data_IF_465517328429
#
_entry.id   IF_465517328429
#
_cell.length_a   1.000
_cell.length_b   1.000
_cell.length_c   1.000
_cell.angle_alpha   90.00
_cell.angle_beta   90.00
_cell.angle_gamma   90.00
#
_symmetry.space_group_name_H-M   'P 1'
#
loop_
_entity.id
_entity.type
_entity.pdbx_description
1 polymer ?
#
# COMPACT_ATOMS: atom_id res chain seq x y z
N UNK A 1 -49.78 56.92 -32.81
CA UNK A 1 -48.50 56.23 -33.42
C UNK A 1 -48.24 54.87 -32.66
N UNK A 2 -48.36 53.97 -32.87
CA UNK A 2 -47.59 52.47 -33.04
C UNK A 2 -47.27 52.20 -31.40
N UNK A 3 -47.98 51.45 -30.73
CA UNK A 3 -48.10 50.29 -29.63
C UNK A 3 -47.20 49.53 -30.29
N UNK A 4 -46.39 48.51 -29.63
CA UNK A 4 -46.47 46.54 -29.67
C UNK A 4 -45.53 46.27 -28.99
N UNK A 5 -45.12 46.09 -28.13
CA UNK A 5 -45.40 44.36 -27.15
C UNK A 5 -43.96 43.98 -27.51
N UNK A 6 -43.44 43.86 -26.18
CA UNK A 6 -42.41 42.60 -25.56
C UNK A 6 -42.47 41.21 -25.59
N UNK A 7 -42.26 40.40 -26.54
CA UNK A 7 -41.74 39.25 -26.25
C UNK A 7 -40.97 38.89 -25.28
N UNK A 8 -41.15 37.69 -23.97
CA UNK A 8 -40.04 37.15 -23.22
C UNK A 8 -39.05 36.03 -23.88
N UNK A 9 -37.67 35.80 -23.91
CA UNK A 9 -36.83 35.09 -24.20
C UNK A 9 -36.72 33.83 -22.87
N UNK A 10 -37.16 32.98 -23.48
CA UNK A 10 -37.06 31.68 -22.78
C UNK A 10 -35.79 30.97 -22.15
N UNK A 11 -35.67 31.23 -20.43
CA UNK A 11 -34.51 30.86 -19.57
C UNK A 11 -34.54 29.27 -19.97
N UNK A 12 -33.64 28.85 -20.73
CA UNK A 12 -33.18 27.21 -20.91
C UNK A 12 -32.52 27.24 -19.40
N UNK A 13 -33.25 26.84 -18.34
CA UNK A 13 -32.90 25.74 -17.65
C UNK A 13 -31.82 24.51 -17.81
N UNK A 14 -30.66 24.76 -18.00
CA UNK A 14 -29.96 23.77 -17.97
C UNK A 14 -29.67 22.97 -16.63
N UNK A 15 -30.41 21.80 -16.50
CA UNK A 15 -30.61 20.52 -15.76
C UNK A 15 -29.01 20.31 -15.28
N UNK A 16 -28.69 20.51 -14.50
CA UNK A 16 -27.65 19.70 -13.53
C UNK A 16 -27.60 18.54 -12.76
N UNK A 17 -27.35 17.45 -14.06
CA UNK A 17 -28.04 16.21 -13.20
C UNK A 17 -26.47 15.62 -12.19
N UNK A 18 -26.99 15.32 -11.10
CA UNK A 18 -26.27 14.98 -9.83
C UNK A 18 -26.01 13.80 -10.25
N UNK A 19 -24.91 13.01 -10.28
CA UNK A 19 -24.34 11.69 -10.27
C UNK A 19 -25.28 10.50 -9.77
N UNK A 20 -25.44 9.81 -10.07
CA UNK A 20 -26.27 8.60 -9.12
C UNK A 20 -24.97 8.07 -8.50
N UNK A 21 -25.48 7.05 -7.27
CA UNK A 21 -24.46 6.66 -6.37
C UNK A 21 -24.43 4.89 -6.70
N UNK A 22 -24.89 4.61 -7.67
CA UNK A 22 -24.61 3.36 -8.33
C UNK A 22 -23.53 3.52 -9.37
N UNK A 23 -24.21 4.69 -10.28
CA UNK A 23 -22.85 4.82 -11.56
C UNK A 23 -21.43 5.40 -10.93
N UNK A 24 -21.46 5.94 -9.92
CA UNK A 24 -20.21 5.98 -9.41
C UNK A 24 -19.35 4.78 -8.41
N UNK A 25 -20.34 3.90 -8.48
CA UNK A 25 -19.56 2.82 -7.62
C UNK A 25 -19.23 1.77 -8.98
N UNK A 26 -19.79 2.09 -10.37
CA UNK A 26 -19.49 1.24 -10.84
C UNK A 26 -18.43 2.41 -11.86
N UNK A 27 -18.34 3.39 -12.18
CA UNK A 27 -17.12 3.84 -12.91
C UNK A 27 -16.18 3.93 -11.79
N UNK A 28 -16.29 3.58 -10.62
CA UNK A 28 -14.91 3.20 -9.42
C UNK A 28 -14.32 1.76 -10.02
N UNK A 29 -15.24 0.82 -9.57
CA UNK A 29 -14.69 -0.67 -10.30
C UNK A 29 -14.54 -0.40 -11.48
N UNK A 30 -14.97 -0.17 -12.48
CA UNK A 30 -13.92 0.32 -13.85
C UNK A 30 -12.47 0.60 -13.54
N UNK A 31 -12.42 1.85 -13.31
CA UNK A 31 -11.29 2.50 -13.12
C UNK A 31 -9.88 1.46 -12.31
N UNK A 32 -10.72 1.06 -11.14
CA UNK A 32 -9.76 0.42 -10.54
C UNK A 32 -9.36 -1.27 -11.53
N UNK A 33 -10.14 -2.15 -12.11
CA UNK A 33 -9.62 -3.17 -12.82
C UNK A 33 -8.79 -2.07 -13.93
N UNK A 34 -8.90 -1.13 -14.39
CA UNK A 34 -7.73 -0.81 -15.66
C UNK A 34 -6.79 -0.63 -14.91
N UNK A 35 -6.75 0.16 -13.77
CA UNK A 35 -5.19 0.13 -13.33
C UNK A 35 -4.88 -1.03 -12.82
N UNK A 36 -5.71 -2.05 -12.65
CA UNK A 36 -4.83 -3.77 -12.49
C UNK A 36 -4.66 -4.08 -13.74
N UNK A 37 -5.22 -3.72 -14.92
CA UNK A 37 -4.52 -4.10 -16.24
C UNK A 37 -3.56 -3.16 -16.61
N UNK A 38 -3.41 -1.88 -16.83
CA UNK A 38 -2.13 -1.28 -16.90
C UNK A 38 -0.95 -1.72 -15.81
N UNK A 39 -1.06 -2.36 -14.98
CA UNK A 39 -0.20 -2.15 -13.69
C UNK A 39 0.36 -3.91 -14.38
N UNK A 40 -0.53 -4.67 -14.61
CA UNK A 40 -0.49 -6.16 -14.65
C UNK A 40 0.88 -6.35 -16.31
N UNK A 41 0.38 -5.03 -17.04
CA UNK A 41 0.56 -5.35 -18.79
C UNK A 41 2.15 -4.70 -17.97
N UNK A 42 2.56 -3.48 -17.55
CA UNK A 42 4.14 -2.82 -16.94
C UNK A 42 4.77 -3.97 -16.13
N UNK A 43 4.23 -4.59 -15.52
CA UNK A 43 5.07 -5.63 -15.12
C UNK A 43 5.33 -6.74 -15.23
N UNK A 44 4.20 -7.02 -16.39
CA UNK A 44 4.75 -8.54 -16.92
C UNK A 44 5.82 -8.28 -18.24
N UNK A 45 6.02 -7.10 -19.22
CA UNK A 45 7.03 -6.49 -19.49
C UNK A 45 8.21 -6.69 -19.12
N UNK A 46 8.29 -6.48 -17.85
CA UNK A 46 9.94 -5.88 -16.83
C UNK A 46 9.83 -7.34 -16.41
N UNK A 47 9.21 -8.27 -16.19
CA UNK A 47 9.85 -9.89 -16.03
C UNK A 47 9.99 -10.26 -17.59
N UNK A 48 9.71 -10.30 -18.43
CA UNK A 48 10.14 -10.58 -19.95
C UNK A 48 11.40 -10.08 -20.30
N UNK A 49 11.56 -8.75 -19.90
CA UNK A 49 12.73 -8.13 -20.11
C UNK A 49 13.99 -8.57 -18.92
N UNK A 50 13.63 -9.12 -18.14
CA UNK A 50 14.75 -9.57 -17.16
C UNK A 50 14.93 -11.35 -16.92
N UNK A 51 14.16 -11.71 -17.93
CA UNK A 51 13.91 -13.16 -17.85
C UNK A 51 13.46 -14.24 -16.68
N UNK A 52 12.76 -13.49 -16.08
CA UNK A 52 12.20 -13.97 -15.06
C UNK A 52 10.57 -14.62 -14.79
N UNK A 53 10.83 -16.32 -14.19
CA UNK A 53 9.31 -16.70 -14.41
C UNK A 53 8.48 -15.85 -12.77
N UNK A 54 7.44 -15.65 -13.61
CA UNK A 54 6.55 -15.38 -12.46
C UNK A 54 4.98 -14.99 -12.89
N UNK A 55 4.27 -15.85 -11.69
CA UNK A 55 2.23 -15.64 -12.57
C UNK A 55 2.10 -13.87 -12.05
N UNK A 56 0.99 -13.16 -12.55
CA UNK A 56 0.59 -12.36 -11.88
C UNK A 56 -0.80 -12.63 -12.09
N UNK A 57 -1.35 -11.83 -10.59
CA UNK A 57 -3.00 -12.23 -10.17
C UNK A 57 -2.83 -10.58 -9.90
N UNK A 58 -4.06 -10.49 -10.54
CA UNK A 58 -4.84 -8.84 -10.34
C UNK A 58 -6.15 -9.19 -9.42
N UNK A 59 -5.81 -8.25 -8.34
CA UNK A 59 -7.64 -8.01 -7.26
C UNK A 59 -7.48 -6.45 -7.12
N UNK A 60 -8.86 -6.48 -6.76
CA UNK A 60 -9.31 -5.45 -5.92
C UNK A 60 -9.48 -5.40 -4.48
N UNK A 61 -8.81 -5.05 -3.45
CA UNK A 61 -9.17 -4.87 -2.42
C UNK A 61 -9.04 -3.76 -1.40
N UNK A 62 -10.23 -3.52 -0.88
CA UNK A 62 -10.28 -2.22 0.34
C UNK A 62 -9.96 -0.83 -1.21
N UNK A 63 -10.96 -0.97 -1.83
CA UNK A 63 -10.90 -0.12 -2.91
C UNK A 63 -9.73 0.55 -3.10
N UNK A 64 -8.21 -0.20 -3.78
CA UNK A 64 -7.67 -0.16 -4.58
C UNK A 64 -7.50 -1.16 -5.37
N UNK A 65 -6.30 -1.13 -6.56
CA UNK A 65 -5.83 -2.47 -7.23
C UNK A 65 -4.78 -3.04 -6.55
N UNK A 66 -4.73 -4.75 -6.56
CA UNK A 66 -3.68 -5.32 -6.07
C UNK A 66 -3.05 -5.82 -7.14
N UNK A 67 -2.08 -6.36 -7.33
CA UNK A 67 -0.83 -6.93 -8.23
C UNK A 67 -0.10 -7.53 -7.28
N UNK A 68 0.12 -9.31 -7.45
CA UNK A 68 0.77 -9.89 -7.03
C UNK A 68 1.28 -10.73 -7.77
N UNK A 69 2.79 -10.92 -7.40
CA UNK A 69 3.88 -12.18 -8.12
C UNK A 69 4.17 -13.31 -7.65
N UNK A 70 3.80 -14.34 -7.80
CA UNK A 70 4.59 -15.73 -7.26
C UNK A 70 5.09 -16.61 -8.56
N UNK A 71 5.52 -17.88 -7.96
CA UNK A 71 5.61 -18.89 -8.07
C UNK A 71 7.15 -18.86 -9.27
N UNK A 72 7.95 -17.48 -9.29
CA UNK A 72 9.47 -17.50 -10.01
C UNK A 72 10.18 -17.76 -8.88
N UNK A 73 11.59 -18.35 -9.71
CA UNK A 73 12.80 -18.52 -8.99
C UNK A 73 13.55 -17.57 -8.63
N UNK A 74 13.28 -16.59 -9.28
CA UNK A 74 14.13 -15.05 -9.14
C UNK A 74 13.21 -13.94 -8.55
N UNK A 75 12.05 -14.00 -7.98
CA UNK A 75 11.17 -13.11 -8.00
C UNK A 75 12.01 -12.52 -6.05
N UNK A 76 12.99 -12.95 -5.65
CA UNK A 76 13.28 -12.43 -4.62
C UNK A 76 14.39 -11.13 -4.80
N UNK A 77 14.84 -11.32 -6.04
CA UNK A 77 15.52 -9.85 -6.73
C UNK A 77 14.85 -8.86 -7.04
N UNK A 78 13.56 -9.00 -6.81
CA UNK A 78 12.78 -7.81 -6.90
C UNK A 78 12.14 -7.35 -6.03
N UNK A 79 11.76 -8.50 -4.88
CA UNK A 79 12.14 -7.43 -3.40
C UNK A 79 13.45 -6.83 -2.76
N UNK A 80 14.42 -7.68 -3.03
CA UNK A 80 15.56 -6.52 -2.63
C UNK A 80 15.60 -6.67 -1.12
N UNK A 81 16.76 -5.85 -0.72
CA UNK A 81 17.25 -6.01 0.98
C UNK A 81 16.03 -4.89 1.33
N UNK A 82 15.07 -5.99 2.11
CA UNK A 82 13.96 -5.16 3.18
C UNK A 82 13.01 -4.32 2.48
N UNK A 83 12.80 -5.25 1.28
CA UNK A 83 11.29 -4.74 0.11
C UNK A 83 11.90 -3.40 -0.35
N UNK A 84 13.16 -3.16 -0.36
CA UNK A 84 13.81 -1.23 -0.98
C UNK A 84 13.07 -1.55 -3.05
N UNK A 85 13.34 -2.82 -3.28
CA UNK A 85 12.77 -3.02 -4.94
C UNK A 85 11.73 -3.03 -5.09
N UNK A 86 10.93 -3.95 -4.30
CA UNK A 86 9.57 -3.76 -4.26
C UNK A 86 8.58 -2.44 -4.64
N UNK A 87 9.42 -1.45 -3.08
CA UNK A 87 8.84 -0.50 -2.82
C UNK A 87 8.86 0.79 -3.69
N UNK A 88 10.14 0.44 -4.72
CA UNK A 88 10.70 1.64 -5.64
C UNK A 88 9.96 0.86 -7.21
N UNK A 89 9.56 -0.64 -6.86
CA UNK A 89 8.77 -1.30 -8.23
C UNK A 89 7.67 -0.91 -7.88
N UNK A 90 6.81 -0.88 -7.25
CA UNK A 90 5.44 -0.04 -6.80
C UNK A 90 5.37 1.37 -7.10
N UNK A 91 6.44 2.28 -7.24
CA UNK A 91 6.09 3.48 -7.43
C UNK A 91 6.27 3.34 -8.59
N UNK A 92 7.03 3.24 -9.23
CA UNK A 92 7.43 2.90 -10.82
C UNK A 92 5.85 2.85 -11.56
N UNK A 93 4.94 1.40 -10.83
CA UNK A 93 3.79 0.70 -11.66
C UNK A 93 2.95 1.84 -11.52
N UNK A 94 3.20 2.51 -10.33
CA UNK A 94 1.55 3.82 -10.22
C UNK A 94 1.99 4.80 -11.04
N UNK A 95 3.00 5.38 -11.09
CA UNK A 95 3.44 6.08 -12.22
C UNK A 95 3.21 5.79 -13.71
N UNK A 96 3.08 4.52 -14.06
CA UNK A 96 2.81 4.21 -15.38
C UNK A 96 1.28 3.77 -15.40
N UNK A 97 0.64 3.79 -14.53
CA UNK A 97 -1.02 4.00 -14.42
C UNK A 97 -1.18 5.18 -14.17
N UNK A 98 -1.04 5.91 -13.85
CA UNK A 98 -0.99 7.34 -13.89
C UNK A 98 -1.01 8.04 -15.22
N UNK A 99 0.17 7.52 -15.85
CA UNK A 99 0.03 8.52 -17.13
C UNK A 99 -0.67 7.79 -17.72
N UNK A 100 -1.28 6.36 -18.30
CA UNK A 100 -2.29 5.90 -18.94
C UNK A 100 -3.69 6.82 -18.36
N UNK A 101 -3.74 6.70 -17.21
CA UNK A 101 -5.49 6.61 -16.76
C UNK A 101 -5.64 8.44 -16.53
N UNK A 102 -4.40 8.84 -16.00
CA UNK A 102 -4.30 10.76 -15.69
C UNK A 102 -4.60 10.73 -14.28
N UNK A 103 -5.23 9.31 -13.49
CA UNK A 103 -5.39 9.86 -11.92
C UNK A 103 -3.99 8.89 -11.32
N UNK A 104 -3.24 9.21 -9.92
CA UNK A 104 -2.93 8.51 -8.88
C UNK A 104 -3.56 7.38 -8.32
N UNK A 105 -2.68 6.12 -9.23
CA UNK A 105 -3.53 5.10 -8.56
C UNK A 105 -2.60 4.67 -7.10
N UNK A 106 -3.87 4.65 -6.36
CA UNK A 106 -3.36 3.72 -4.72
C UNK A 106 -2.97 2.24 -5.02
N UNK A 107 -2.59 1.67 -5.96
CA UNK A 107 -2.60 0.24 -5.97
C UNK A 107 -1.58 -0.08 -5.60
N UNK A 108 -1.54 -1.14 -4.65
CA UNK A 108 -0.48 -2.10 -4.32
C UNK A 108 -0.04 -3.06 -4.88
N UNK A 109 1.44 -3.41 -4.99
CA UNK A 109 2.19 -4.25 -5.34
C UNK A 109 2.95 -5.30 -4.16
N UNK A 110 2.55 -6.66 -4.32
CA UNK A 110 3.77 -7.64 -3.58
C UNK A 110 3.93 -8.24 -4.17
N UNK A 111 5.38 -9.35 -4.17
CA UNK A 111 6.15 -10.12 -4.59
C UNK A 111 6.39 -11.34 -3.71
N UNK A 112 5.93 -12.45 -4.21
CA UNK A 112 6.66 -13.61 -3.55
C UNK A 112 6.10 -13.54 -1.99
N UNK A 113 5.01 -13.09 -1.93
CA UNK A 113 4.27 -13.11 -0.21
C UNK A 113 5.12 -12.15 0.45
N UNK A 114 6.23 -11.23 0.10
CA UNK A 114 7.13 -10.77 0.91
C UNK A 114 6.72 -10.15 2.32
N UNK A 115 5.28 -9.15 1.95
CA UNK A 115 4.28 -8.54 2.66
C UNK A 115 3.61 -8.94 3.90
N UNK A 116 3.30 -10.31 3.68
CA UNK A 116 2.74 -10.96 4.91
C UNK A 116 3.99 -11.70 5.48
N UNK A 117 5.36 -12.75 4.76
CA UNK A 117 6.10 -12.74 5.07
C UNK A 117 7.03 -11.76 6.40
N UNK A 118 7.07 -10.39 5.82
CA UNK A 118 7.72 -9.89 6.58
C UNK A 118 7.04 -9.31 8.09
N UNK A 119 6.01 -9.18 8.09
CA UNK A 119 4.67 -8.89 9.24
C UNK A 119 5.25 -10.14 10.26
N UNK A 120 5.16 -11.13 9.71
CA UNK A 120 4.95 -12.23 10.38
C UNK A 120 6.39 -12.22 11.35
N UNK A 121 7.76 -11.89 10.30
CA UNK A 121 9.35 -11.81 10.95
C UNK A 121 9.16 -10.31 11.99
N UNK A 122 8.83 -9.53 11.57
CA UNK A 122 8.69 -8.92 12.70
C UNK A 122 7.55 -8.83 13.85
N UNK A 123 6.63 -9.47 13.67
CA UNK A 123 5.82 -10.06 14.64
C UNK A 123 6.49 -10.57 15.93
N UNK A 124 7.18 -11.65 15.16
CA UNK A 124 8.00 -12.39 16.26
C UNK A 124 9.17 -12.33 16.37
N UNK A 125 9.99 -11.31 15.71
CA UNK A 125 10.94 -10.32 16.34
C UNK A 125 10.19 -9.49 17.71
N UNK A 126 9.82 -8.88 17.54
CA UNK A 126 8.94 -8.12 18.92
C UNK A 126 8.31 -9.00 20.18
N UNK A 127 7.99 -10.18 19.54
CA UNK A 127 7.36 -11.39 20.89
C UNK A 127 8.89 -11.71 21.26
N UNK A 128 9.30 -12.22 20.98
CA UNK A 128 10.74 -12.66 20.92
C UNK A 128 11.47 -11.69 22.06
N UNK A 129 11.59 -10.74 21.93
CA UNK A 129 12.39 -9.67 22.16
C UNK A 129 12.09 -8.77 23.67
N UNK A 130 10.72 -9.28 23.40
CA UNK A 130 9.71 -8.63 24.73
C UNK A 130 9.75 -9.95 25.95
N UNK A 131 9.93 -11.16 25.35
CA UNK A 131 10.54 -11.82 26.28
C UNK A 131 11.95 -12.00 27.04
N UNK A 132 12.76 -11.83 26.23
CA UNK A 132 13.67 -11.31 26.76
C UNK A 132 13.82 -10.44 27.53
N UNK A 133 13.58 -9.49 27.66
CA UNK A 133 13.28 -8.39 28.35
C UNK A 133 12.58 -8.61 29.40
N UNK A 134 11.78 -9.21 29.77
CA UNK A 134 10.84 -9.76 30.66
C UNK A 134 11.69 -10.66 31.94
N UNK A 135 12.14 -11.67 31.00
CA UNK A 135 13.43 -12.43 31.63
C UNK A 135 14.95 -11.86 32.36
N UNK A 136 15.69 -11.06 31.72
CA UNK A 136 16.90 -10.54 31.83
C UNK A 136 16.59 -8.56 33.12
N UNK A 137 15.14 -8.42 32.52
CA UNK A 137 15.08 -6.95 33.09
C UNK A 137 16.28 -5.81 32.34
N UNK A 138 17.17 -6.25 31.36
CA UNK A 138 17.75 -5.07 30.88
C UNK A 138 16.66 -4.54 29.67
N UNK A 139 16.80 -3.53 28.89
CA UNK A 139 16.17 -2.85 28.01
C UNK A 139 16.94 -3.07 26.95
N UNK A 140 15.90 -3.58 25.40
CA UNK A 140 16.58 -3.91 24.12
C UNK A 140 16.16 -2.99 23.26
N UNK A 141 17.30 -2.40 22.75
CA UNK A 141 17.31 -1.49 21.44
C UNK A 141 17.16 -2.24 19.88
N UNK A 142 16.38 -2.17 20.10
CA UNK A 142 15.98 -2.95 17.73
C UNK A 142 16.44 -2.06 17.13
N UNK A 143 17.11 -2.24 15.50
CA UNK A 143 17.17 -1.88 14.50
C UNK A 143 16.72 -0.68 14.46
N UNK A 144 17.03 0.25 13.22
CA UNK A 144 16.06 1.49 12.82
C UNK A 144 15.23 0.47 11.68
N UNK A 145 13.94 1.18 11.39
CA UNK A 145 13.27 0.73 10.99
C UNK A 145 12.22 1.84 10.87
N UNK A 146 11.05 1.30 9.94
CA UNK A 146 10.17 2.15 9.34
C UNK A 146 9.11 2.63 10.18
N UNK A 147 7.88 3.52 10.19
CA UNK A 147 7.04 3.39 11.21
C UNK A 147 5.87 2.77 11.26
N UNK A 148 5.95 1.97 10.08
CA UNK A 148 5.05 0.87 9.84
C UNK A 148 5.29 0.02 10.63
N UNK A 149 7.01 -0.96 10.36
CA UNK A 149 7.61 -1.90 10.95
C UNK A 149 7.49 -1.66 12.02
N UNK A 150 7.60 -0.64 12.65
CA UNK A 150 7.81 -0.01 14.50
C UNK A 150 6.37 -0.17 15.03
N UNK A 151 5.03 0.51 13.89
CA UNK A 151 3.70 -0.53 14.35
C UNK A 151 4.09 -1.75 14.88
N UNK A 152 3.78 -2.42 13.74
CA UNK A 152 3.80 -3.84 13.91
C UNK A 152 4.71 -4.62 15.33
N UNK A 153 5.95 -3.86 15.89
CA UNK A 153 6.57 -4.43 16.86
C UNK A 153 5.90 -3.82 17.97
N UNK A 154 5.21 -2.91 17.75
CA UNK A 154 4.74 -2.35 19.50
C UNK A 154 3.55 -3.20 19.29
N UNK A 155 2.68 -3.44 18.56
CA UNK A 155 1.66 -4.07 18.73
C UNK A 155 1.70 -5.70 19.28
N UNK A 156 2.75 -6.47 18.69
CA UNK A 156 3.59 -7.75 19.12
C UNK A 156 4.13 -7.73 20.88
N UNK A 157 4.61 -6.40 21.43
CA UNK A 157 5.21 -6.36 22.35
C UNK A 157 4.19 -5.89 23.53
N UNK A 158 3.36 -5.42 22.84
CA UNK A 158 2.17 -5.24 23.73
C UNK A 158 1.48 -6.31 23.83
N UNK A 159 1.04 -7.11 23.35
CA UNK A 159 0.93 -8.62 23.39
C UNK A 159 1.53 -9.19 24.95
N UNK A 160 2.75 -9.32 25.29
CA UNK A 160 3.61 -9.55 26.55
C UNK A 160 3.35 -8.61 27.55
N UNK A 161 2.13 -9.50 28.68
CA UNK A 161 2.38 -8.67 30.17
C UNK A 161 3.95 -8.31 30.57
N UNK A 162 3.79 -7.16 30.99
CA UNK A 162 4.68 -6.72 32.13
C UNK A 162 5.93 -6.13 31.19
N UNK A 163 5.78 -6.10 29.97
CA UNK A 163 6.52 -5.03 29.21
C UNK A 163 6.07 -4.04 28.69
N UNK A 164 6.87 -2.96 27.85
CA UNK A 164 6.33 -1.98 26.97
C UNK A 164 7.38 -1.37 25.96
N UNK A 165 7.07 -0.64 25.19
CA UNK A 165 7.96 -0.21 23.95
C UNK A 165 8.16 1.39 23.71
N UNK A 166 8.65 1.79 23.56
CA UNK A 166 8.53 3.34 22.66
C UNK A 166 9.65 3.56 21.39
N UNK A 167 9.61 4.37 20.63
CA UNK A 167 10.20 4.90 19.49
C UNK A 167 10.97 5.83 19.75
N UNK A 168 12.27 5.35 19.70
CA UNK A 168 13.44 6.50 20.27
C UNK A 168 14.01 7.03 18.89
N UNK A 169 14.65 8.29 18.45
CA UNK A 169 15.47 8.26 17.42
C UNK A 169 14.61 9.64 16.61
N UNK A 170 15.25 9.83 15.59
CA UNK A 170 14.58 10.89 14.12
C UNK A 170 14.79 9.99 13.34
N UNK A 171 14.06 9.77 12.24
CA UNK A 171 14.01 9.62 11.05
C UNK A 171 15.26 9.88 9.79
N UNK A 172 16.51 8.89 9.41
CA UNK A 172 15.86 7.41 9.40
C UNK A 172 16.29 6.44 10.30
N UNK A 173 16.61 7.27 11.32
CA UNK A 173 17.59 6.16 12.32
C UNK A 173 16.55 5.99 13.75
N UNK A 174 14.89 6.12 13.62
CA UNK A 174 14.28 6.08 14.26
C UNK A 174 14.05 4.22 14.51
N UNK A 175 13.79 3.80 15.82
CA UNK A 175 13.58 2.60 16.32
C UNK A 175 12.77 2.69 17.44
N UNK A 176 12.51 1.11 17.48
CA UNK A 176 11.71 1.09 18.86
C UNK A 176 12.95 0.36 20.25
N UNK A 177 12.29 0.48 20.99
CA UNK A 177 13.18 -0.01 22.63
C UNK A 177 12.37 -0.31 23.08
N UNK A 178 12.68 -2.10 23.49
CA UNK A 178 11.54 -2.35 24.29
C UNK A 178 11.66 -2.06 26.27
N UNK A 179 11.53 -1.95 27.18
CA UNK A 179 11.67 -1.46 28.60
C UNK A 179 10.97 -2.70 29.17
N UNK A 180 10.87 -3.24 30.21
CA UNK A 180 10.38 -4.19 31.44
C UNK A 180 9.50 -2.86 31.81
N UNK A 181 7.71 -3.29 32.31
CA UNK A 181 7.44 -2.44 33.38
C UNK A 181 7.94 -2.53 34.47
N UNK A 182 7.60 -1.80 35.24
CA UNK A 182 8.46 -1.77 36.59
C UNK A 182 6.72 -1.80 37.43
#
# INVERSE_FOLDING_TARGET
MSETVQEPTKVEESAESTPNADQERSNTETLLVQEGDVAGDYLERLLDLLDYDGDIDLDVEAGRAVVSIEGGGDLEKLVGSRGQVLEALQELTRLAVQQDTGVRSRLMLDVAGWRAGRREELSTLGRTTAEEVLESGNEARLRPMTPFERKIIHDAVAAVDGVHSESEGEEPSRKVVVYKSS
#
